data_IF_567409085381
#
_entry.id   IF_567409085381
#
_cell.length_a   1.000
_cell.length_b   1.000
_cell.length_c   1.000
_cell.angle_alpha   90.00
_cell.angle_beta   90.00
_cell.angle_gamma   90.00
#
_symmetry.space_group_name_H-M   'P 1'
#
loop_
_entity.id
_entity.type
_entity.pdbx_description
1 polymer ?
#
# COMPACT_ATOMS: atom_id res chain seq x y z
N UNK A 1 -25.52 45.18 -46.85
CA UNK A 1 -25.63 43.86 -47.42
C UNK A 1 -24.82 43.17 -46.28
N UNK A 2 -25.01 41.97 -45.73
CA UNK A 2 -24.67 41.21 -44.50
C UNK A 2 -23.13 40.38 -44.85
N UNK A 3 -21.85 40.53 -44.00
CA UNK A 3 -20.77 40.43 -44.44
C UNK A 3 -20.56 38.93 -43.39
N UNK A 4 -21.35 37.60 -44.15
CA UNK A 4 -21.08 36.83 -43.14
C UNK A 4 -19.54 36.21 -42.66
N UNK A 5 -19.31 36.44 -41.46
CA UNK A 5 -18.07 36.21 -41.24
C UNK A 5 -18.13 34.40 -40.87
N UNK A 6 -17.27 33.91 -41.95
CA UNK A 6 -16.40 32.42 -42.31
C UNK A 6 -16.29 31.79 -40.26
N UNK A 7 -17.06 30.92 -39.67
CA UNK A 7 -16.25 30.24 -38.24
C UNK A 7 -15.27 29.77 -38.87
N UNK A 8 -13.70 30.23 -37.80
CA UNK A 8 -12.57 29.85 -37.85
C UNK A 8 -12.93 28.42 -37.69
N UNK A 9 -12.26 27.13 -38.50
CA UNK A 9 -12.38 26.10 -38.74
C UNK A 9 -11.81 25.01 -36.98
N UNK A 10 -12.39 24.59 -36.22
CA UNK A 10 -12.44 24.32 -35.12
C UNK A 10 -11.18 22.99 -35.33
N UNK A 11 -9.52 23.52 -34.67
CA UNK A 11 -8.43 22.53 -34.74
C UNK A 11 -8.64 21.00 -34.34
N UNK A 12 -10.16 20.60 -34.12
CA UNK A 12 -10.02 19.65 -33.54
C UNK A 12 -11.23 18.79 -33.56
N UNK A 13 -11.30 17.49 -34.65
CA UNK A 13 -12.69 17.08 -35.59
C UNK A 13 -13.21 16.64 -33.88
N UNK A 14 -13.98 16.45 -33.51
CA UNK A 14 -15.32 15.88 -32.60
C UNK A 14 -15.21 14.22 -32.49
N UNK A 15 -14.37 13.43 -32.78
CA UNK A 15 -14.21 12.07 -33.15
C UNK A 15 -12.66 11.67 -32.90
N UNK A 16 -12.62 12.25 -31.30
CA UNK A 16 -11.36 10.76 -30.43
C UNK A 16 -11.47 11.22 -29.14
N UNK A 17 -11.80 10.67 -28.01
CA UNK A 17 -11.91 10.38 -26.63
C UNK A 17 -10.52 10.29 -26.46
N UNK A 18 -9.59 11.46 -26.75
CA UNK A 18 -8.22 11.13 -26.67
C UNK A 18 -8.59 11.71 -24.84
N UNK A 19 -7.66 10.98 -23.64
CA UNK A 19 -8.07 11.19 -22.48
C UNK A 19 -6.03 11.94 -22.25
N UNK A 20 -5.92 13.20 -21.34
CA UNK A 20 -4.44 13.51 -21.53
C UNK A 20 -3.44 12.76 -21.07
N UNK A 21 -2.39 12.41 -21.89
CA UNK A 21 -1.63 11.48 -21.42
C UNK A 21 -1.71 10.89 -19.88
N UNK A 22 -1.28 12.02 -19.16
CA UNK A 22 -1.10 12.49 -17.87
C UNK A 22 -2.24 11.97 -16.98
N UNK A 23 -3.39 12.36 -17.54
CA UNK A 23 -5.03 11.83 -16.94
C UNK A 23 -4.80 10.04 -17.19
N UNK A 24 -4.58 9.63 -18.10
CA UNK A 24 -4.61 7.75 -18.40
C UNK A 24 -3.53 7.01 -17.79
N UNK A 25 -2.13 7.91 -17.28
CA UNK A 25 -1.51 7.68 -16.66
C UNK A 25 -1.94 7.43 -14.66
N UNK A 26 -2.71 8.65 -14.70
CA UNK A 26 -2.91 8.39 -13.30
C UNK A 26 -4.24 7.48 -13.15
N UNK A 27 -4.90 7.32 -14.05
CA UNK A 27 -6.31 6.35 -14.16
C UNK A 27 -6.26 4.89 -14.35
N UNK A 28 -4.52 4.69 -15.14
CA UNK A 28 -3.94 3.55 -14.91
C UNK A 28 -3.49 2.96 -13.24
N UNK A 29 -2.91 4.11 -13.09
CA UNK A 29 -2.13 3.57 -11.76
C UNK A 29 -3.17 3.46 -10.56
N UNK A 30 -4.35 4.60 -10.72
CA UNK A 30 -5.43 4.08 -9.78
C UNK A 30 -5.71 2.48 -9.89
N UNK A 31 -6.42 1.99 -11.43
CA UNK A 31 -6.67 0.59 -11.56
C UNK A 31 -6.10 -0.34 -10.90
N UNK A 32 -4.82 -0.22 -10.98
CA UNK A 32 -3.81 -0.79 -10.48
C UNK A 32 -3.56 -1.02 -9.04
N UNK A 33 -4.10 -0.13 -8.52
CA UNK A 33 -4.51 -0.16 -6.93
C UNK A 33 -5.86 -0.61 -6.45
N UNK A 34 -7.19 -1.19 -7.52
CA UNK A 34 -8.27 -1.08 -7.02
C UNK A 34 -8.79 -2.31 -7.73
N UNK A 35 -7.95 -2.98 -8.89
CA UNK A 35 -8.07 -4.36 -9.54
C UNK A 35 -8.79 -5.30 -8.29
N UNK A 36 -10.05 -5.65 -8.91
CA UNK A 36 -10.93 -6.94 -8.05
C UNK A 36 -10.16 -7.82 -7.88
N UNK A 37 -9.28 -8.45 -8.84
CA UNK A 37 -8.37 -9.48 -8.68
C UNK A 37 -7.03 -9.42 -8.33
N UNK A 38 -6.31 -8.62 -8.61
CA UNK A 38 -5.11 -8.30 -8.19
C UNK A 38 -4.76 -7.27 -7.54
N UNK A 39 -5.36 -6.23 -7.22
CA UNK A 39 -5.38 -4.70 -7.00
C UNK A 39 -4.43 -4.54 -5.67
N UNK A 40 -3.28 -4.27 -6.27
CA UNK A 40 -2.64 -4.09 -4.58
C UNK A 40 -2.72 -3.39 -3.40
N UNK A 41 -4.09 -2.63 -3.18
CA UNK A 41 -5.16 -2.51 -1.78
C UNK A 41 -5.15 -4.17 -1.20
N UNK A 42 -5.82 -4.98 -2.14
CA UNK A 42 -5.95 -6.42 -1.72
C UNK A 42 -4.84 -6.90 -1.60
N UNK A 43 -3.99 -7.09 -1.81
CA UNK A 43 -2.32 -7.98 -2.22
C UNK A 43 -1.77 -7.48 -0.41
N UNK A 44 -2.28 -6.07 -0.59
CA UNK A 44 -1.48 -5.38 0.87
C UNK A 44 -2.22 -5.38 2.37
N UNK A 45 -3.26 -5.27 1.93
CA UNK A 45 -4.24 -6.15 3.36
C UNK A 45 -4.58 -7.57 3.67
N UNK A 46 -4.09 -8.31 2.91
CA UNK A 46 -3.61 -9.85 3.08
C UNK A 46 -2.26 -9.94 4.03
N UNK A 47 -1.20 -8.69 3.54
CA UNK A 47 -0.19 -8.91 4.35
C UNK A 47 -0.48 -7.80 5.18
N UNK A 48 -1.30 -7.38 5.48
CA UNK A 48 -1.37 -6.29 6.91
C UNK A 48 -0.47 -4.94 6.78
N UNK A 49 -0.39 -4.79 5.26
CA UNK A 49 0.17 -3.55 5.12
C UNK A 49 -1.35 -2.80 4.88
N UNK A 50 -1.50 -1.20 5.00
CA UNK A 50 -2.46 -0.60 4.40
C UNK A 50 -2.23 0.56 3.25
N UNK A 51 -2.62 0.63 2.00
CA UNK A 51 -2.42 1.30 1.22
C UNK A 51 -3.32 1.93 0.43
N UNK A 52 -2.94 3.34 0.05
CA UNK A 52 -4.35 4.24 0.20
C UNK A 52 -4.28 4.09 -2.10
N UNK A 53 -5.14 4.26 -2.75
CA UNK A 53 -5.06 4.74 -3.84
C UNK A 53 -4.78 5.71 -4.35
N UNK A 54 -4.05 6.43 -5.73
CA UNK A 54 -3.96 7.67 -5.68
C UNK A 54 -4.74 8.34 -6.41
N UNK A 55 -5.16 9.62 -6.34
CA UNK A 55 -5.83 10.13 -7.34
C UNK A 55 -5.86 10.11 -8.63
N UNK A 56 -7.01 10.13 -9.31
CA UNK A 56 -7.82 10.29 -10.68
C UNK A 56 -7.31 11.40 -11.71
N UNK A 57 -7.34 12.35 -10.68
CA UNK A 57 -7.34 14.02 -11.34
C UNK A 57 -6.53 14.29 -10.52
N UNK A 58 -5.89 15.43 -11.45
CA UNK A 58 -4.87 16.33 -10.67
C UNK A 58 -5.87 18.04 -10.69
N UNK A 59 -5.57 18.25 -9.84
CA UNK A 59 -6.72 19.78 -8.84
C UNK A 59 -5.29 20.42 -9.18
N UNK A 60 -5.87 21.91 -9.86
CA UNK A 60 -5.40 22.96 -10.07
C UNK A 60 -5.96 23.84 -9.36
N UNK A 61 -5.28 24.95 -8.77
CA UNK A 61 -5.47 25.59 -7.33
C UNK A 61 -5.66 27.37 -8.22
N UNK A 62 -6.41 28.35 -9.20
CA UNK A 62 -5.92 29.63 -9.30
C UNK A 62 -6.65 30.85 -8.36
N UNK A 63 -5.70 31.10 -8.16
CA UNK A 63 -6.14 32.08 -6.89
C UNK A 63 -5.38 33.33 -7.73
N UNK A 64 -6.59 34.69 -7.07
CA UNK A 64 -5.62 35.95 -7.47
C UNK A 64 -6.95 36.92 -7.27
N UNK A 65 -6.37 38.16 -6.99
CA UNK A 65 -7.20 39.53 -6.66
C UNK A 65 -8.33 40.08 -7.36
N UNK A 66 -9.16 40.20 -7.17
CA UNK A 66 -10.78 40.54 -7.44
C UNK A 66 -10.10 41.03 -8.75
N UNK A 67 -10.84 40.79 -10.27
CA UNK A 67 -10.97 41.53 -11.39
C UNK A 67 -9.43 41.26 -12.45
N UNK A 68 -8.67 40.15 -11.29
CA UNK A 68 -7.09 39.72 -12.03
C UNK A 68 -7.21 39.11 -13.45
N UNK A 69 -8.50 38.70 -13.80
CA UNK A 69 -8.48 38.28 -15.14
C UNK A 69 -8.81 36.80 -14.72
N UNK A 70 -8.60 36.12 -13.65
CA UNK A 70 -8.90 34.74 -13.76
C UNK A 70 -9.97 34.26 -14.36
N UNK A 71 -11.05 34.06 -14.40
CA UNK A 71 -12.07 33.87 -15.36
C UNK A 71 -11.67 34.18 -16.71
N UNK A 72 -11.20 34.82 -17.40
CA UNK A 72 -10.75 35.51 -18.57
C UNK A 72 -10.06 33.97 -19.05
N UNK A 73 -8.51 34.25 -18.24
CA UNK A 73 -7.25 32.74 -18.33
C UNK A 73 -8.46 31.80 -18.39
N UNK A 74 -8.82 31.17 -17.71
CA UNK A 74 -9.73 29.99 -17.77
C UNK A 74 -10.25 29.74 -19.03
N UNK A 75 -11.32 30.76 -19.11
CA UNK A 75 -11.72 31.01 -20.77
C UNK A 75 -10.54 30.45 -21.67
N UNK A 76 -9.65 31.53 -21.72
CA UNK A 76 -8.55 31.30 -23.01
C UNK A 76 -7.58 30.48 -22.77
N UNK A 77 -7.68 29.65 -21.61
CA UNK A 77 -6.89 28.39 -21.64
C UNK A 77 -7.70 27.45 -21.59
N UNK A 78 -8.80 27.30 -21.96
CA UNK A 78 -9.71 25.97 -22.06
C UNK A 78 -10.27 25.85 -23.64
N UNK A 79 -10.06 26.98 -24.06
CA UNK A 79 -9.78 27.86 -25.57
C UNK A 79 -11.77 27.76 -25.48
N UNK A 80 -12.22 27.79 -24.77
CA UNK A 80 -13.72 28.68 -24.98
C UNK A 80 -14.41 29.53 -23.50
N UNK A 81 -15.54 29.62 -23.88
CA UNK A 81 -15.92 30.76 -22.84
C UNK A 81 -17.33 30.04 -21.81
N UNK A 82 -16.72 29.20 -20.89
CA UNK A 82 -17.13 28.60 -19.57
C UNK A 82 -17.34 29.63 -18.75
N UNK A 83 -16.40 30.32 -18.17
CA UNK A 83 -17.24 31.27 -16.87
C UNK A 83 -17.87 32.92 -18.02
N UNK A 84 -18.55 33.61 -17.17
CA UNK A 84 -18.47 34.53 -17.05
C UNK A 84 -17.34 35.71 -16.71
N UNK A 85 -17.38 36.69 -17.84
CA UNK A 85 -16.12 37.42 -17.52
C UNK A 85 -16.94 39.33 -17.67
N UNK A 86 -16.06 39.91 -16.40
CA UNK A 86 -16.45 41.43 -16.54
C UNK A 86 -17.54 41.63 -15.47
N UNK A 87 -18.06 41.03 -14.76
CA UNK A 87 -18.92 41.10 -13.66
C UNK A 87 -18.34 40.60 -12.53
N UNK A 88 -17.85 41.66 -11.67
CA UNK A 88 -17.33 41.85 -10.22
C UNK A 88 -18.06 41.08 -9.17
N UNK A 89 -19.38 41.03 -9.12
CA UNK A 89 -20.29 40.38 -8.29
C UNK A 89 -20.38 38.87 -8.22
N UNK A 90 -20.16 38.19 -9.53
CA UNK A 90 -21.02 36.99 -9.65
C UNK A 90 -19.93 35.84 -9.27
N UNK A 91 -18.32 36.58 -9.30
CA UNK A 91 -17.75 35.62 -8.69
C UNK A 91 -17.56 35.33 -7.10
N UNK A 92 -18.44 35.53 -6.54
CA UNK A 92 -18.12 35.46 -4.94
C UNK A 92 -17.97 33.83 -4.34
N UNK A 93 -17.46 32.84 -5.15
CA UNK A 93 -16.96 31.81 -4.48
C UNK A 93 -16.74 30.63 -5.50
N UNK A 94 -16.65 29.45 -4.94
CA UNK A 94 -15.80 28.39 -4.94
C UNK A 94 -16.46 27.77 -6.86
N UNK A 95 -15.85 28.24 -8.17
CA UNK A 95 -16.28 27.51 -8.84
C UNK A 95 -15.01 26.82 -9.48
N UNK A 96 -16.00 24.94 -9.08
CA UNK A 96 -15.56 23.92 -9.76
C UNK A 96 -15.35 23.65 -11.34
N UNK A 97 -14.50 23.74 -11.97
CA UNK A 97 -14.53 22.79 -13.32
C UNK A 97 -13.93 22.17 -13.46
N UNK A 98 -14.98 20.85 -14.26
CA UNK A 98 -14.39 19.06 -14.44
C UNK A 98 -14.71 18.82 -15.59
N UNK A 99 -14.03 17.69 -16.38
CA UNK A 99 -15.03 16.74 -17.57
C UNK A 99 -15.73 16.79 -17.02
N UNK A 100 -16.93 16.61 -18.01
CA UNK A 100 -18.21 15.75 -17.96
C UNK A 100 -18.66 15.36 -19.09
N UNK A 101 -19.93 14.35 -19.28
CA UNK A 101 -20.19 14.20 -20.55
C UNK A 101 -21.24 14.89 -21.19
N UNK A 102 -22.09 16.06 -20.70
CA UNK A 102 -22.30 17.33 -21.30
C UNK A 102 -22.21 18.71 -20.33
N UNK A 103 -22.79 19.28 -21.15
CA UNK A 103 -22.15 20.87 -21.03
C UNK A 103 -23.08 21.23 -19.96
N UNK A 104 -22.75 21.06 -18.31
CA UNK A 104 -23.86 21.57 -17.18
C UNK A 104 -23.15 22.26 -16.58
N UNK A 105 -24.00 22.95 -15.39
CA UNK A 105 -23.35 24.18 -14.51
C UNK A 105 -24.57 23.68 -12.90
N UNK A 106 -23.95 23.43 -12.38
CA UNK A 106 -24.60 22.68 -10.85
C UNK A 106 -24.04 23.55 -9.53
N UNK A 107 -25.12 24.02 -9.08
CA UNK A 107 -24.94 25.13 -7.71
C UNK A 107 -25.82 24.55 -6.65
N UNK A 108 -24.91 25.10 -5.83
CA UNK A 108 -25.00 24.81 -3.89
C UNK A 108 -25.18 23.32 -3.82
N UNK A 109 -26.43 22.51 -3.26
CA UNK A 109 -26.65 21.18 -3.01
C UNK A 109 -26.50 20.15 -3.91
N UNK A 110 -26.84 20.49 -5.37
CA UNK A 110 -26.73 19.54 -6.23
C UNK A 110 -25.47 19.06 -6.55
N UNK A 111 -24.36 19.93 -6.60
CA UNK A 111 -22.68 19.54 -6.66
C UNK A 111 -22.43 18.98 -5.33
N UNK A 112 -23.21 18.82 -4.39
CA UNK A 112 -22.70 17.85 -2.77
C UNK A 112 -23.56 17.18 -3.25
N UNK A 113 -24.87 16.15 -3.96
CA UNK A 113 -24.62 15.63 -4.24
C UNK A 113 -24.27 14.55 -4.95
N UNK A 114 -23.52 14.85 -6.33
CA UNK A 114 -22.10 14.20 -6.92
C UNK A 114 -21.59 14.40 -6.62
N UNK A 115 -20.79 15.46 -5.84
CA UNK A 115 -19.46 15.11 -5.18
C UNK A 115 -19.74 15.81 -3.52
N UNK A 116 -19.46 14.72 -2.60
CA UNK A 116 -19.97 14.81 -1.51
C UNK A 116 -18.67 15.50 -0.35
N UNK A 117 -17.22 15.18 -0.77
CA UNK A 117 -16.35 15.19 -0.37
C UNK A 117 -16.04 16.74 -0.25
N UNK A 118 -16.72 17.60 -0.98
CA UNK A 118 -16.52 18.78 -0.94
C UNK A 118 -17.77 19.34 0.14
N UNK A 119 -18.50 18.70 0.91
CA UNK A 119 -19.37 19.29 2.17
C UNK A 119 -18.59 19.97 3.17
N UNK A 120 -16.83 19.75 3.49
CA UNK A 120 -16.36 20.49 4.37
C UNK A 120 -16.45 21.92 3.92
N UNK A 121 -16.19 22.46 2.78
CA UNK A 121 -15.89 23.36 1.96
C UNK A 121 -17.26 24.80 2.45
N UNK A 122 -18.21 24.10 2.35
CA UNK A 122 -19.43 24.68 3.56
C UNK A 122 -19.33 25.19 4.17
N UNK A 123 -18.60 24.46 5.96
CA UNK A 123 -18.07 24.34 7.04
C UNK A 123 -16.87 25.77 7.39
N UNK A 124 -16.52 26.11 6.34
CA UNK A 124 -15.43 27.72 6.39
C UNK A 124 -16.67 28.84 6.27
N UNK A 125 -16.72 29.28 7.62
CA UNK A 125 -17.67 30.05 8.40
C UNK A 125 -17.35 31.73 7.85
N UNK A 126 -18.10 32.46 6.67
CA UNK A 126 -17.96 33.73 6.53
C UNK A 126 -18.80 34.05 5.15
N UNK A 127 -20.20 34.10 5.19
CA UNK A 127 -21.25 34.33 4.07
C UNK A 127 -21.31 33.36 3.13
N UNK A 128 -20.64 31.87 3.12
CA UNK A 128 -21.06 31.11 1.72
C UNK A 128 -22.27 30.77 2.03
N UNK A 129 -23.24 31.46 1.30
CA UNK A 129 -24.67 31.05 1.12
C UNK A 129 -24.69 29.73 0.17
N UNK A 130 -25.80 29.02 0.26
CA UNK A 130 -25.95 27.70 -0.62
C UNK A 130 -25.82 27.96 -2.18
N UNK A 131 -25.06 29.43 -2.67
CA UNK A 131 -25.52 29.79 -3.83
C UNK A 131 -24.05 29.58 -4.61
N UNK A 132 -22.84 29.29 -3.65
CA UNK A 132 -21.05 29.77 -3.92
C UNK A 132 -20.59 28.17 -4.10
N UNK A 133 -20.66 27.07 -4.41
CA UNK A 133 -20.31 26.09 -5.30
C UNK A 133 -20.74 26.13 -6.47
N UNK A 134 -20.35 26.45 -8.02
CA UNK A 134 -20.52 26.17 -8.85
C UNK A 134 -20.04 24.87 -9.69
N UNK A 135 -20.39 24.06 -9.86
CA UNK A 135 -19.59 23.12 -10.62
C UNK A 135 -20.13 22.52 -12.13
N UNK A 136 -19.36 23.72 -13.09
CA UNK A 136 -19.31 23.23 -14.45
C UNK A 136 -18.48 22.04 -15.21
N UNK A 137 -19.48 21.01 -15.45
CA UNK A 137 -19.18 19.91 -16.09
C UNK A 137 -19.19 20.32 -17.69
N UNK A 138 -18.43 19.53 -18.42
CA UNK A 138 -17.56 20.33 -19.64
C UNK A 138 -16.94 19.21 -20.31
N UNK A 139 -17.66 18.71 -21.63
CA UNK A 139 -17.34 17.37 -22.93
C UNK A 139 -15.68 17.66 -23.05
N UNK A 140 -15.27 18.70 -22.94
CA UNK A 140 -13.62 18.67 -23.52
C UNK A 140 -12.69 18.81 -21.87
N UNK A 141 -11.46 18.71 -21.79
CA UNK A 141 -10.42 17.71 -20.87
C UNK A 141 -10.22 19.08 -20.13
N UNK A 142 -11.34 19.26 -18.89
CA UNK A 142 -10.16 20.67 -17.74
C UNK A 142 -10.41 19.61 -16.55
N UNK A 143 -8.77 20.06 -16.00
CA UNK A 143 -8.55 19.50 -15.15
C UNK A 143 -8.81 20.16 -13.40
N UNK A 144 -9.60 19.45 -12.86
CA UNK A 144 -10.67 19.52 -11.61
C UNK A 144 -9.87 21.61 -10.95
N UNK A 145 -10.96 22.39 -11.48
CA UNK A 145 -10.04 23.65 -10.86
C UNK A 145 -10.78 24.22 -9.44
N UNK A 146 -9.74 24.53 -8.71
CA UNK A 146 -10.70 25.30 -7.64
C UNK A 146 -10.50 27.18 -7.48
N UNK A 147 -11.54 28.10 -7.92
CA UNK A 147 -10.89 28.87 -8.00
C UNK A 147 -11.75 29.92 -6.72
N UNK A 148 -10.34 30.55 -6.04
CA UNK A 148 -10.55 31.16 -4.89
C UNK A 148 -10.82 32.77 -5.13
N UNK A 149 -11.32 33.78 -4.60
CA UNK A 149 -11.55 35.13 -4.71
C UNK A 149 -10.66 35.04 -3.27
N UNK A 150 -9.53 35.70 -3.02
CA UNK A 150 -9.03 35.89 -1.79
C UNK A 150 -9.13 37.44 -1.34
N UNK A 151 -9.71 38.40 -2.10
CA UNK A 151 -8.97 39.70 -1.38
C UNK A 151 -10.39 40.24 -0.50
N UNK A 152 -11.14 39.37 -0.12
CA UNK A 152 -12.49 39.71 1.45
C UNK A 152 -12.16 38.86 2.67
N UNK A 153 -10.63 38.11 2.67
CA UNK A 153 -10.47 37.93 4.05
C UNK A 153 -9.09 38.88 4.15
N UNK A 154 -9.48 39.36 5.17
CA UNK A 154 -8.14 40.70 5.83
C UNK A 154 -7.37 40.09 6.28
N UNK A 155 -7.26 38.85 6.79
CA UNK A 155 -6.15 38.27 7.16
C UNK A 155 -5.03 37.76 6.31
N UNK A 156 -5.52 37.57 4.69
CA UNK A 156 -4.83 37.06 3.52
C UNK A 156 -4.44 38.28 2.84
N UNK A 157 -4.66 39.40 2.84
CA UNK A 157 -4.56 40.69 2.16
C UNK A 157 -2.90 41.29 2.57
N UNK A 158 -2.44 40.80 4.02
CA UNK A 158 -1.05 41.17 4.73
C UNK A 158 -0.01 40.42 4.03
N UNK A 159 0.08 39.24 3.31
CA UNK A 159 0.57 37.78 3.46
C UNK A 159 1.19 38.12 1.39
N UNK A 160 1.16 39.10 1.41
CA UNK A 160 2.06 39.80 -0.16
C UNK A 160 2.11 38.83 -1.02
N UNK A 161 0.92 38.03 -1.70
CA UNK A 161 0.92 37.28 -2.73
C UNK A 161 1.50 37.72 -4.07
N UNK A 162 3.05 37.77 -4.45
CA UNK A 162 3.39 38.39 -5.59
C UNK A 162 2.73 37.44 -6.91
N UNK A 163 1.98 38.58 -7.60
CA UNK A 163 0.87 38.22 -8.42
C UNK A 163 1.68 38.60 -10.23
N UNK A 164 1.24 37.33 -10.73
CA UNK A 164 1.87 37.72 -12.50
C UNK A 164 0.94 38.49 -13.00
N UNK A 165 1.66 39.25 -13.73
CA UNK A 165 1.01 40.25 -14.81
C UNK A 165 0.55 39.07 -15.62
N UNK A 166 -1.00 39.24 -16.18
CA UNK A 166 -1.67 37.91 -17.01
C UNK A 166 -2.31 38.91 -17.49
N UNK A 167 -2.30 38.78 -19.54
CA UNK A 167 -3.31 39.05 -20.13
C UNK A 167 -3.61 38.48 -21.25
N UNK A 168 -4.75 38.54 -21.78
CA UNK A 168 -4.63 37.90 -23.19
C UNK A 168 -4.29 38.69 -24.49
N UNK A 169 -2.95 37.91 -25.06
CA UNK A 169 -2.79 38.64 -26.32
C UNK A 169 -3.63 38.92 -27.26
N UNK A 170 -3.60 39.97 -27.53
CA UNK A 170 -4.82 40.33 -28.72
C UNK A 170 -3.60 41.17 -29.81
N UNK A 171 -3.25 40.73 -31.17
CA UNK A 171 -3.00 40.77 -32.02
C UNK A 171 -3.02 42.54 -32.62
N UNK A 172 -4.41 43.05 -32.58
CA UNK A 172 -4.80 44.11 -32.79
C UNK A 172 -4.08 45.70 -31.80
N UNK A 173 -3.65 45.41 -30.86
CA UNK A 173 -2.78 45.96 -30.23
C UNK A 173 -2.11 45.64 -29.31
N UNK A 174 -0.52 45.41 -29.46
CA UNK A 174 0.51 44.91 -28.33
C UNK A 174 0.41 46.03 -27.15
N UNK A 175 0.35 45.56 -25.66
CA UNK A 175 0.61 45.68 -24.82
C UNK A 175 2.18 46.06 -24.79
N UNK A 176 2.04 46.98 -23.82
CA UNK A 176 3.79 47.36 -23.24
C UNK A 176 4.38 46.81 -21.89
N UNK A 177 2.87 45.93 -21.29
CA UNK A 177 3.18 45.10 -20.27
C UNK A 177 4.15 43.87 -20.60
N UNK A 178 4.51 43.43 -19.83
CA UNK A 178 5.79 41.85 -20.08
C UNK A 178 4.33 41.01 -19.51
N UNK A 179 3.82 40.01 -20.68
CA UNK A 179 2.74 38.94 -19.82
C UNK A 179 3.59 38.09 -19.62
N UNK A 180 3.39 37.60 -18.16
CA UNK A 180 4.02 36.39 -18.29
C UNK A 180 2.68 34.93 -18.19
N UNK A 181 1.84 35.09 -19.16
CA UNK A 181 0.92 34.23 -19.44
C UNK A 181 0.98 32.50 -19.98
N UNK A 182 2.49 33.00 -20.69
CA UNK A 182 3.25 31.44 -20.88
C UNK A 182 4.24 31.25 -20.02
N UNK A 183 4.74 31.97 -18.84
CA UNK A 183 5.74 31.30 -17.79
C UNK A 183 4.64 30.75 -16.85
N UNK A 184 3.31 30.91 -16.66
CA UNK A 184 1.89 31.00 -16.03
C UNK A 184 1.27 29.20 -16.93
N UNK A 185 1.54 29.37 -18.04
CA UNK A 185 1.20 27.67 -18.35
C UNK A 185 2.15 26.76 -18.33
N UNK A 186 3.04 27.07 -18.36
CA UNK A 186 4.48 26.08 -18.08
C UNK A 186 4.69 25.83 -16.92
N UNK A 187 4.32 26.88 -15.69
CA UNK A 187 3.81 26.14 -14.32
C UNK A 187 3.29 25.68 -13.81
N UNK A 188 2.18 25.44 -14.66
CA UNK A 188 0.96 24.32 -14.70
C UNK A 188 1.48 23.32 -15.39
N UNK A 189 2.09 23.27 -16.54
CA UNK A 189 2.47 22.11 -16.85
C UNK A 189 3.13 20.87 -15.96
N UNK A 190 4.59 22.27 -15.75
CA UNK A 190 5.74 21.31 -14.78
C UNK A 190 4.38 21.10 -13.14
N UNK A 191 3.56 21.37 -12.40
CA UNK A 191 2.89 20.79 -11.40
C UNK A 191 2.47 19.80 -11.87
N UNK A 192 1.64 19.41 -13.53
CA UNK A 192 0.95 18.46 -13.72
C UNK A 192 2.14 17.31 -13.84
N UNK A 193 3.36 17.44 -14.58
CA UNK A 193 4.15 16.58 -14.32
C UNK A 193 4.84 15.89 -13.45
N UNK A 194 5.32 16.99 -12.31
CA UNK A 194 5.44 16.83 -11.16
C UNK A 194 4.56 15.54 -10.22
N UNK A 195 2.73 16.00 -10.22
CA UNK A 195 1.97 15.24 -9.96
C UNK A 195 1.94 13.85 -9.84
N UNK A 196 2.07 13.92 -11.60
CA UNK A 196 2.47 12.41 -12.05
C UNK A 196 3.59 11.52 -11.65
N UNK A 197 4.73 12.26 -11.63
CA UNK A 197 6.04 11.42 -11.44
C UNK A 197 5.49 11.58 -10.22
N UNK A 198 5.89 12.08 -8.61
CA UNK A 198 5.12 12.04 -7.83
C UNK A 198 4.14 10.54 -7.13
N UNK A 199 2.80 10.05 -8.20
CA UNK A 199 2.35 8.79 -7.89
C UNK A 199 2.58 8.04 -8.82
N UNK A 200 3.41 8.26 -9.44
CA UNK A 200 4.72 7.00 -9.96
C UNK A 200 5.65 6.53 -9.04
N UNK A 201 6.49 7.35 -8.59
CA UNK A 201 7.30 7.16 -7.62
C UNK A 201 6.75 6.71 -6.19
N UNK A 202 5.05 6.99 -6.09
CA UNK A 202 4.73 6.44 -4.74
C UNK A 202 4.02 4.93 -4.88
N UNK A 203 3.70 4.52 -6.19
CA UNK A 203 3.49 3.18 -6.89
C UNK A 203 4.76 2.45 -6.75
N UNK A 204 5.88 3.28 -7.33
CA UNK A 204 7.42 2.13 -6.76
C UNK A 204 7.52 1.82 -5.46
N UNK A 205 7.05 2.83 -4.54
CA UNK A 205 7.52 2.60 -3.60
C UNK A 205 6.52 1.48 -2.56
N UNK A 206 5.51 1.52 -3.08
CA UNK A 206 4.42 0.75 -2.79
C UNK A 206 4.58 -0.81 -3.04
N UNK A 207 5.03 -0.85 -4.25
CA UNK A 207 5.05 -2.63 -4.98
C UNK A 207 6.41 -2.78 -4.24
N UNK A 208 7.79 -2.14 -3.90
CA UNK A 208 8.88 -2.72 -3.00
C UNK A 208 8.63 -3.01 -2.02
N UNK A 209 7.11 -1.74 -1.04
CA UNK A 209 7.16 -2.12 0.41
C UNK A 209 6.88 -4.16 0.49
N UNK A 210 5.59 -4.27 -0.77
CA UNK A 210 5.00 -5.11 -0.22
C UNK A 210 5.78 -6.13 -1.08
N UNK A 211 6.36 -6.46 -1.76
CA UNK A 211 7.43 -7.23 -2.04
C UNK A 211 8.61 -7.53 -0.94
N UNK A 212 8.94 -6.83 -0.43
CA UNK A 212 9.93 -6.66 0.88
C UNK A 212 9.73 -7.57 1.96
N UNK A 213 7.70 -7.42 2.34
CA UNK A 213 7.27 -8.07 3.13
C UNK A 213 6.85 -8.76 2.91
N UNK A 214 6.59 -9.11 1.67
CA UNK A 214 6.37 -10.95 0.98
C UNK A 214 8.00 -11.79 1.53
N UNK A 215 8.76 -10.92 0.90
CA UNK A 215 10.10 -11.81 1.49
C UNK A 215 10.54 -12.11 2.88
N UNK A 216 10.05 -11.23 3.48
CA UNK A 216 10.38 -11.29 4.92
C UNK A 216 8.99 -12.10 5.65
N UNK A 217 8.01 -12.62 5.45
CA UNK A 217 6.90 -13.29 5.72
C UNK A 217 7.17 -14.69 5.17
N UNK A 218 7.87 -14.82 3.68
CA UNK A 218 9.03 -16.00 3.46
C UNK A 218 9.57 -16.45 4.89
N UNK A 219 10.52 -16.20 4.65
CA UNK A 219 11.56 -16.44 5.15
C UNK A 219 11.12 -15.66 6.90
N UNK A 220 10.56 -15.30 7.48
CA UNK A 220 9.84 -15.82 8.43
C UNK A 220 9.59 -17.58 8.73
N UNK A 221 8.86 -17.60 7.89
CA UNK A 221 7.76 -19.08 7.87
C UNK A 221 9.34 -19.97 7.80
N UNK A 222 10.07 -19.76 7.17
CA UNK A 222 11.33 -20.88 7.07
C UNK A 222 12.38 -21.03 8.46
N UNK A 223 12.35 -20.02 8.97
CA UNK A 223 12.43 -19.89 10.21
C UNK A 223 11.60 -20.77 11.09
N UNK A 224 10.33 -20.25 11.12
CA UNK A 224 9.66 -20.96 11.68
C UNK A 224 9.35 -22.56 11.45
N UNK A 225 9.45 -22.81 10.26
CA UNK A 225 9.75 -24.10 10.41
C UNK A 225 10.98 -25.17 10.41
N UNK A 226 11.88 -24.48 10.45
CA UNK A 226 13.58 -25.23 11.43
C UNK A 226 12.79 -24.88 12.49
N UNK A 227 13.01 -23.95 13.38
CA UNK A 227 12.56 -24.06 14.72
C UNK A 227 11.62 -24.93 15.04
N UNK A 228 10.37 -25.02 14.39
CA UNK A 228 9.15 -26.21 14.80
C UNK A 228 9.30 -27.30 14.49
N UNK A 229 10.66 -28.19 13.73
CA UNK A 229 11.50 -28.95 13.57
C UNK A 229 12.44 -29.44 14.68
N UNK A 230 13.22 -28.17 14.97
CA UNK A 230 14.12 -28.39 16.27
C UNK A 230 13.15 -28.53 17.84
N UNK A 231 11.88 -28.16 17.61
CA UNK A 231 11.24 -28.26 19.08
C UNK A 231 10.81 -29.63 18.99
N UNK A 232 9.86 -30.23 18.02
CA UNK A 232 9.47 -31.21 18.15
C UNK A 232 10.47 -32.63 18.01
N UNK A 233 11.77 -32.81 17.92
CA UNK A 233 13.27 -33.44 17.79
C UNK A 233 13.11 -33.16 19.15
N UNK A 234 13.58 -31.94 20.40
CA UNK A 234 13.54 -31.60 21.53
C UNK A 234 12.44 -32.23 22.47
N UNK A 235 11.12 -31.76 21.80
CA UNK A 235 9.84 -32.50 22.38
C UNK A 235 10.33 -33.91 22.57
N UNK A 236 10.38 -34.13 21.58
CA UNK A 236 10.36 -35.78 21.01
C UNK A 236 11.70 -36.80 22.44
N UNK A 237 12.76 -36.23 22.39
CA UNK A 237 13.98 -36.81 22.97
C UNK A 237 13.35 -36.45 24.43
N UNK A 238 13.37 -35.51 24.91
CA UNK A 238 12.94 -35.34 25.84
C UNK A 238 11.78 -35.49 26.72
N UNK A 239 10.59 -36.15 26.11
CA UNK A 239 9.53 -37.47 25.93
C UNK A 239 9.65 -38.70 26.14
N UNK A 240 10.73 -39.23 25.35
CA UNK A 240 11.47 -40.26 25.57
C UNK A 240 12.55 -40.76 26.41
N UNK A 241 13.26 -39.50 26.82
CA UNK A 241 14.03 -39.85 27.77
C UNK A 241 13.02 -39.76 29.44
N UNK A 242 12.20 -38.94 29.65
CA UNK A 242 11.37 -38.94 30.82
C UNK A 242 10.38 -40.06 31.20
N UNK A 243 10.24 -40.68 30.19
CA UNK A 243 9.68 -42.24 29.96
C UNK A 243 10.54 -43.66 30.32
N UNK A 244 11.36 -43.78 29.25
CA UNK A 244 12.34 -44.84 29.07
C UNK A 244 13.18 -45.05 30.22
N UNK A 245 13.84 -43.61 30.98
CA UNK A 245 14.76 -43.91 32.23
C UNK A 245 14.03 -44.31 33.99
N UNK A 246 13.05 -43.83 33.74
CA UNK A 246 12.43 -44.68 35.06
C UNK A 246 11.42 -46.05 34.68
N UNK A 247 11.06 -46.32 33.48
CA UNK A 247 10.96 -47.42 33.21
C UNK A 247 12.05 -48.32 33.02
N UNK A 248 13.22 -48.15 32.92
CA UNK A 248 14.49 -48.84 32.99
C UNK A 248 14.70 -49.39 34.49
N UNK A 249 14.60 -48.15 35.54
CA UNK A 249 15.08 -47.95 36.70
C UNK A 249 14.00 -49.29 37.18
N UNK A 250 12.72 -49.24 37.15
CA UNK A 250 11.84 -50.12 37.35
C UNK A 250 12.04 -51.40 37.19
N UNK A 251 12.04 -51.81 35.73
CA UNK A 251 12.42 -52.83 35.36
C UNK A 251 14.08 -53.75 36.14
N UNK A 252 15.05 -52.57 36.36
CA UNK A 252 16.01 -52.97 37.07
C UNK A 252 15.78 -53.96 38.25
N UNK A 253 14.46 -53.43 39.19
CA UNK A 253 14.31 -53.57 40.55
C UNK A 253 13.58 -55.10 40.26
N UNK A 254 12.62 -55.37 39.02
CA UNK A 254 11.80 -56.52 38.99
C UNK A 254 12.89 -57.38 38.40
N UNK A 255 13.85 -57.30 37.47
CA UNK A 255 14.50 -58.38 37.49
C UNK A 255 15.55 -58.80 38.66
N UNK A 256 16.03 -57.54 39.54
CA UNK A 256 16.64 -57.81 40.60
C UNK A 256 16.09 -58.96 41.59
N UNK A 257 14.73 -58.75 41.39
CA UNK A 257 14.15 -60.20 42.33
C UNK A 257 14.00 -61.23 42.06
N UNK A 258 14.10 -61.61 40.56
CA UNK A 258 14.59 -62.98 40.11
C UNK A 258 15.56 -63.25 40.06
N UNK A 259 15.12 -64.93 40.15
CA UNK A 259 16.46 -65.89 40.15
C UNK A 259 16.58 -65.85 38.32
N UNK A 260 18.05 -65.86 38.19
CA UNK A 260 18.50 -66.04 36.51
C UNK A 260 17.74 -67.02 35.49
N UNK A 261 17.39 -68.43 36.33
CA UNK A 261 17.41 -69.21 36.19
C UNK A 261 15.42 -69.08 35.83
N UNK A 262 14.93 -68.55 36.55
CA UNK A 262 13.24 -68.59 36.00
C UNK A 262 13.14 -67.60 34.98
N UNK A 263 14.04 -66.18 35.02
CA UNK A 263 13.78 -65.26 33.84
C UNK A 263 14.48 -66.27 32.83
N UNK A 264 15.41 -67.00 32.28
CA UNK A 264 15.73 -67.26 31.41
C UNK A 264 14.76 -68.41 30.85
N UNK A 265 13.94 -69.09 31.62
CA UNK A 265 12.26 -70.07 30.85
C UNK A 265 11.43 -69.06 30.75
N UNK A 266 10.92 -67.98 30.94
CA UNK A 266 9.92 -66.78 31.07
C UNK A 266 9.89 -66.18 29.49
N UNK A 267 11.40 -65.65 29.52
CA UNK A 267 11.16 -64.58 28.53
C UNK A 267 12.47 -65.25 26.96
N UNK A 268 13.23 -66.32 27.33
CA UNK A 268 14.02 -67.14 26.57
C UNK A 268 15.23 -66.42 26.56
N UNK A 269 16.02 -67.22 26.23
CA UNK A 269 17.71 -66.94 26.76
C UNK A 269 18.44 -65.58 26.23
N UNK A 270 18.20 -65.49 24.94
CA UNK A 270 18.54 -64.48 24.05
C UNK A 270 18.16 -62.68 24.74
N UNK A 271 16.84 -62.73 25.18
CA UNK A 271 16.26 -61.74 25.64
C UNK A 271 16.51 -61.43 26.92
N UNK A 272 16.29 -62.37 27.72
CA UNK A 272 17.20 -62.28 29.26
C UNK A 272 18.20 -61.85 29.37
N UNK A 273 19.36 -62.24 28.75
CA UNK A 273 20.87 -61.96 28.50
C UNK A 273 21.24 -60.62 28.16
N UNK A 274 20.15 -59.74 27.28
CA UNK A 274 19.94 -58.46 26.60
C UNK A 274 19.56 -57.64 27.82
N UNK A 275 18.30 -58.18 28.75
CA UNK A 275 17.73 -57.38 29.88
C UNK A 275 18.43 -57.35 30.85
N UNK A 276 19.35 -58.35 31.27
CA UNK A 276 20.47 -58.08 31.75
C UNK A 276 21.82 -57.29 31.90
N UNK A 277 22.11 -57.11 30.49
CA UNK A 277 23.32 -56.21 30.86
C UNK A 277 23.00 -54.91 30.59
N UNK A 278 21.29 -54.72 30.23
CA UNK A 278 20.60 -53.68 30.08
C UNK A 278 20.47 -52.74 31.46
N UNK A 279 20.08 -53.76 32.47
CA UNK A 279 19.68 -53.22 34.00
C UNK A 279 21.33 -53.37 34.67
N UNK A 280 22.02 -54.65 34.23
CA UNK A 280 22.79 -54.71 35.08
C UNK A 280 23.86 -53.28 35.65
N UNK A 281 24.06 -52.87 34.56
CA UNK A 281 24.71 -50.57 34.57
C UNK A 281 23.58 -50.18 35.73
N UNK A 282 22.70 -50.13 35.45
CA UNK A 282 21.40 -49.63 36.67
C UNK A 282 22.19 -49.78 37.91
N UNK A 283 22.26 -51.33 38.24
CA UNK A 283 22.28 -51.98 39.49
C UNK A 283 23.96 -51.88 40.08
N UNK A 284 24.52 -51.61 39.09
CA UNK A 284 25.96 -51.44 39.65
C UNK A 284 26.48 -49.77 40.22
N UNK A 285 25.53 -49.08 39.15
CA UNK A 285 25.51 -47.65 39.87
C UNK A 285 24.39 -47.55 40.75
N UNK A 286 23.45 -48.64 41.45
CA UNK A 286 22.70 -48.25 42.65
C UNK A 286 23.59 -48.60 43.66
N UNK A 287 24.26 -49.81 43.51
CA UNK A 287 25.49 -50.20 44.54
C UNK A 287 26.50 -49.20 45.10
N UNK A 288 26.90 -48.35 44.24
CA UNK A 288 27.72 -47.28 44.71
C UNK A 288 27.15 -45.92 45.76
N UNK A 289 25.74 -46.77 45.69
CA UNK A 289 25.00 -45.26 46.80
C UNK A 289 25.07 -45.50 48.42
N UNK A 290 25.30 -45.03 49.16
CA UNK A 290 25.15 -46.00 50.51
C UNK A 290 24.19 -45.53 51.25
N UNK A 291 23.43 -46.49 51.59
CA UNK A 291 22.13 -47.38 51.69
C UNK A 291 21.21 -45.85 53.19
N UNK A 292 22.14 -44.74 53.39
CA UNK A 292 21.23 -43.50 54.33
C UNK A 292 20.97 -42.81 53.25
N UNK A 293 21.64 -42.35 51.80
CA UNK A 293 21.35 -41.46 50.77
C UNK A 293 20.54 -41.74 49.16
N UNK A 294 19.89 -43.33 49.59
CA UNK A 294 19.18 -44.13 48.47
C UNK A 294 17.83 -43.38 48.53
N UNK A 295 17.28 -42.83 49.80
CA UNK A 295 15.90 -42.05 49.43
C UNK A 295 16.04 -41.29 48.90
N UNK A 296 17.19 -40.10 48.99
CA UNK A 296 17.13 -38.78 48.67
C UNK A 296 17.43 -39.10 47.27
N UNK A 297 18.02 -39.78 46.80
CA UNK A 297 18.36 -40.56 45.38
C UNK A 297 17.19 -40.53 44.31
N UNK A 298 16.21 -41.33 44.59
CA UNK A 298 15.02 -41.62 44.00
C UNK A 298 13.99 -40.42 43.53
N UNK A 299 13.59 -39.53 44.82
CA UNK A 299 13.09 -38.24 45.23
C UNK A 299 13.98 -37.14 44.09
N UNK A 300 15.33 -37.47 43.53
CA UNK A 300 15.97 -36.43 42.91
C UNK A 300 15.43 -37.01 41.60
N UNK A 301 15.84 -38.22 41.43
CA UNK A 301 16.26 -38.96 39.79
C UNK A 301 14.26 -39.25 39.45
N UNK A 302 13.21 -39.08 40.21
CA UNK A 302 12.12 -38.91 40.29
C UNK A 302 11.37 -37.69 39.59
N UNK A 303 12.08 -36.58 40.36
CA UNK A 303 11.79 -35.10 39.35
C UNK A 303 12.48 -34.86 38.81
N UNK A 304 13.74 -35.56 38.28
CA UNK A 304 14.47 -35.12 37.36
C UNK A 304 13.75 -35.15 36.08
N UNK A 305 13.16 -36.83 36.29
CA UNK A 305 12.59 -37.81 35.18
C UNK A 305 11.21 -36.78 34.62
N UNK A 306 10.39 -36.28 35.63
CA UNK A 306 9.14 -35.33 36.04
C UNK A 306 9.60 -33.82 35.34
N UNK A 307 10.57 -33.68 35.65
CA UNK A 307 11.11 -32.23 34.65
C UNK A 307 11.39 -32.10 32.81
N UNK A 308 11.58 -33.51 33.10
CA UNK A 308 12.16 -33.63 31.53
C UNK A 308 10.86 -34.19 30.85
N UNK A 309 9.49 -34.79 31.25
CA UNK A 309 8.62 -34.67 30.60
C UNK A 309 7.98 -32.89 30.87
N UNK A 310 7.49 -32.34 31.73
CA UNK A 310 7.79 -30.83 31.57
C UNK A 310 7.92 -30.25 30.42
N UNK A 311 9.72 -30.56 30.48
CA UNK A 311 10.19 -30.06 29.24
C UNK A 311 9.61 -29.96 27.44
N UNK A 312 8.94 -31.40 27.72
CA UNK A 312 9.03 -32.05 26.60
C UNK A 312 7.71 -31.54 26.24
N UNK A 313 7.10 -31.22 27.03
CA UNK A 313 5.61 -30.48 27.35
C UNK A 313 5.69 -29.00 26.64
N UNK A 314 7.03 -28.39 27.28
CA UNK A 314 7.08 -27.36 26.81
C UNK A 314 7.77 -26.87 25.46
N UNK A 315 8.50 -27.82 24.73
CA UNK A 315 9.04 -27.56 23.81
C UNK A 315 7.74 -28.15 22.64
N UNK A 316 6.75 -28.96 22.70
CA UNK A 316 5.79 -29.16 22.13
C UNK A 316 5.21 -27.97 22.32
N UNK A 317 4.84 -27.36 23.03
CA UNK A 317 3.70 -26.27 23.18
C UNK A 317 4.45 -24.87 22.39
N UNK A 318 5.83 -24.79 22.24
CA UNK A 318 6.39 -23.34 21.27
C UNK A 318 5.74 -23.27 19.84
N UNK A 319 4.99 -24.43 19.44
CA UNK A 319 4.76 -24.60 17.71
C UNK A 319 4.32 -23.46 17.16
N UNK A 320 5.37 -22.44 16.13
CA UNK A 320 4.29 -21.48 15.69
C UNK A 320 3.93 -21.85 14.38
N UNK A 321 2.49 -20.98 14.03
CA UNK A 321 2.00 -21.11 12.83
C UNK A 321 2.76 -21.28 11.44
N UNK A 322 2.64 -22.17 10.50
CA UNK A 322 3.34 -22.20 9.52
C UNK A 322 2.30 -22.11 8.06
N UNK A 323 3.09 -21.06 7.52
CA UNK A 323 2.26 -21.17 6.04
C UNK A 323 2.21 -22.40 5.17
N UNK A 324 1.00 -22.72 4.69
CA UNK A 324 0.54 -23.97 3.45
C UNK A 324 1.11 -23.97 2.26
N UNK A 325 1.32 -24.49 1.47
CA UNK A 325 1.33 -24.70 0.13
C UNK A 325 1.48 -23.83 -0.64
N UNK A 326 0.16 -23.78 -0.48
CA UNK A 326 -1.05 -23.17 -1.56
C UNK A 326 -0.79 -21.43 -1.06
N UNK A 327 -0.88 -21.00 0.27
CA UNK A 327 -0.31 -19.41 0.60
C UNK A 327 0.91 -19.66 -0.18
N UNK A 328 2.28 -20.41 0.65
CA UNK A 328 3.32 -19.93 -0.48
C UNK A 328 3.50 -19.35 -1.80
N UNK A 329 2.64 -20.66 -2.45
CA UNK A 329 2.36 -20.36 -3.95
C UNK A 329 1.34 -19.04 -4.57
N UNK A 330 0.40 -18.75 -3.74
CA UNK A 330 -0.37 -17.31 -4.10
C UNK A 330 0.82 -16.10 -3.52
N UNK A 331 1.81 -16.40 -2.34
CA UNK A 331 2.40 -14.81 -2.40
C UNK A 331 3.88 -14.89 -3.81
N UNK A 332 4.41 -16.23 -4.04
CA UNK A 332 4.93 -16.18 -5.32
C UNK A 332 4.23 -15.23 -6.60
N UNK A 333 2.93 -15.90 -6.75
CA UNK A 333 2.40 -15.11 -7.76
C UNK A 333 1.97 -14.15 -7.70
N UNK A 334 1.71 -13.41 -6.37
CA UNK A 334 1.73 -11.83 -6.24
C UNK A 334 3.10 -11.26 -6.24
N UNK A 335 4.00 -11.77 -6.14
CA UNK A 335 5.54 -11.33 -6.13
C UNK A 335 5.77 -11.11 -7.57
N UNK A 336 5.69 -12.31 -8.36
CA UNK A 336 6.33 -12.07 -10.15
C UNK A 336 4.65 -11.39 -10.80
N UNK A 337 3.42 -11.17 -10.18
CA UNK A 337 2.50 -9.87 -10.89
C UNK A 337 3.21 -8.30 -10.67
N UNK A 338 3.77 -8.35 -9.18
CA UNK A 338 4.15 -7.14 -8.99
C UNK A 338 5.14 -6.38 -9.87
N UNK A 339 6.76 -7.92 -9.65
CA UNK A 339 7.72 -7.51 -10.30
C UNK A 339 7.27 -7.32 -11.72
N UNK A 340 6.13 -7.34 -12.67
CA UNK A 340 5.76 -7.39 -13.72
C UNK A 340 5.47 -6.25 -14.02
N UNK A 341 4.68 -5.59 -13.15
CA UNK A 341 3.98 -4.02 -12.89
C UNK A 341 5.38 -2.96 -12.66
N UNK A 342 6.19 -3.47 -12.09
CA UNK A 342 7.52 -2.48 -11.70
C UNK A 342 8.42 -2.03 -12.99
N UNK A 343 8.56 -3.91 -13.63
CA UNK A 343 9.26 -3.44 -14.65
C UNK A 343 8.98 -3.03 -16.16
N UNK A 344 7.87 -3.72 -16.26
CA UNK A 344 6.60 -2.48 -17.41
C UNK A 344 6.76 -1.23 -17.18
N UNK A 345 6.69 -0.75 -15.76
CA UNK A 345 6.96 1.13 -15.11
C UNK A 345 8.02 1.47 -15.78
N UNK A 346 9.03 0.90 -15.45
CA UNK A 346 9.96 1.49 -15.93
C UNK A 346 10.70 1.00 -17.28
N UNK A 347 10.57 0.38 -18.29
CA UNK A 347 10.31 0.13 -19.31
C UNK A 347 9.69 1.46 -20.01
N UNK A 348 8.42 1.58 -19.72
CA UNK A 348 7.36 2.75 -20.39
C UNK A 348 8.40 4.25 -20.40
N UNK A 349 8.70 4.35 -19.30
CA UNK A 349 9.31 5.47 -18.22
C UNK A 349 10.23 6.15 -19.11
N UNK A 350 11.28 5.07 -19.40
CA UNK A 350 12.75 5.36 -19.89
C UNK A 350 12.02 5.75 -21.76
N UNK A 351 11.28 4.63 -22.44
CA UNK A 351 10.65 5.06 -23.91
C UNK A 351 10.22 6.27 -23.56
N UNK A 352 8.86 6.64 -22.44
CA UNK A 352 8.71 8.12 -23.01
C UNK A 352 9.38 9.34 -23.15
N UNK A 353 10.06 9.29 -22.22
CA UNK A 353 11.25 10.22 -21.82
C UNK A 353 12.13 10.23 -22.64
N UNK A 354 12.86 9.04 -23.53
CA UNK A 354 13.81 9.28 -24.41
C UNK A 354 13.08 9.80 -25.46
N UNK A 355 12.00 9.25 -26.03
CA UNK A 355 10.77 9.80 -26.84
C UNK A 355 10.49 11.37 -27.42
N UNK A 356 10.13 11.69 -25.95
CA UNK A 356 9.83 13.08 -25.46
C UNK A 356 11.28 13.76 -25.95
N UNK A 357 12.91 13.53 -25.29
CA UNK A 357 13.78 14.19 -25.62
C UNK A 357 14.07 13.80 -27.18
N UNK A 358 14.57 13.07 -27.62
CA UNK A 358 14.17 13.07 -29.13
C UNK A 358 13.58 14.00 -30.50
N UNK A 359 12.35 14.41 -29.86
CA UNK A 359 11.32 15.23 -29.84
C UNK A 359 11.67 16.74 -29.82
N UNK A 360 11.89 16.77 -28.37
CA UNK A 360 12.75 18.23 -28.13
C UNK A 360 14.03 18.64 -28.71
N UNK A 361 14.79 17.37 -29.45
CA UNK A 361 15.92 17.56 -29.94
C UNK A 361 16.02 17.87 -31.39
N UNK A 362 14.90 17.49 -31.92
CA UNK A 362 14.84 17.31 -33.17
C UNK A 362 13.78 18.02 -34.16
N UNK A 363 13.19 19.23 -33.31
CA UNK A 363 11.97 20.20 -33.59
C UNK A 363 12.55 21.35 -32.08
#
# INVERSE_FOLDING_TARGET
MSGCKKPRAVANPLESTITSPSERILKECHTLYIDNDNGLVKIAECLGVRLLPPQKKIIVMIMGNHSAGKSSFINWYVEEHIQKTGVAIETQGFTFITSGRKRESLTGNATLHLYPHFRPLLEFKGQMSQSVLVLILYPQRVMMQIVQELCRRPGLNKCGFEMPTIYIPNHQNPSRCINQIDEVCETIEKSINQAVQKTLDQLEKDCNLIISTINHTLEQDRMNVSSNKSNRFNSFLCGVVGIFLPSLFILSFIISTFAPEELDSLVGEGLAKTLYFSTGIVVYLWDWIPEDWQIMFVIIFGALCYFMFLLAKYFASQGSKTLTKREKKQLAEYSDYIQDIVKSKKVRHTLSIIVNIIITLFF
#
